data_IF_247251916487
#
_entry.id   IF_247251916487
#
_cell.length_a   1.000
_cell.length_b   1.000
_cell.length_c   1.000
_cell.angle_alpha   90.00
_cell.angle_beta   90.00
_cell.angle_gamma   90.00
#
_symmetry.space_group_name_H-M   'P 1'
#
loop_
_entity.id
_entity.type
_entity.pdbx_description
1 polymer ?
#
# COMPACT_ATOMS: atom_id res chain seq x y z
N UNK A 1 -10.90 5.34 -8.57
CA UNK A 1 -11.12 4.09 -9.32
C UNK A 1 -10.66 3.16 -8.39
N UNK A 2 -12.08 2.20 -7.88
CA UNK A 2 -11.23 1.65 -6.70
C UNK A 2 -10.35 0.15 -7.77
N UNK A 3 -9.78 -0.49 -6.92
CA UNK A 3 -9.05 -1.61 -7.33
C UNK A 3 -9.97 -2.62 -7.24
N UNK A 4 -9.34 -4.23 -7.99
CA UNK A 4 -9.74 -5.25 -7.66
C UNK A 4 -9.75 -5.89 -6.35
N UNK A 5 -8.44 -5.53 -5.54
CA UNK A 5 -8.41 -6.07 -4.63
C UNK A 5 -9.19 -5.61 -3.55
N UNK A 6 -9.25 -3.98 -3.12
CA UNK A 6 -10.51 -3.26 -2.75
C UNK A 6 -12.03 -3.89 -2.91
N UNK A 7 -12.44 -3.98 -3.77
CA UNK A 7 -13.52 -4.31 -4.45
C UNK A 7 -13.95 -5.68 -3.65
N UNK A 8 -12.93 -6.78 -4.28
CA UNK A 8 -13.37 -7.82 -3.85
C UNK A 8 -13.23 -8.10 -2.06
N UNK A 9 -12.66 -7.26 -1.32
CA UNK A 9 -12.72 -7.20 0.17
C UNK A 9 -14.19 -6.77 0.48
N UNK A 10 -14.76 -5.65 -0.25
CA UNK A 10 -16.34 -5.51 -0.18
C UNK A 10 -17.82 -5.98 -0.25
N UNK A 11 -17.31 -6.84 -1.66
CA UNK A 11 -18.27 -7.22 -1.88
C UNK A 11 -17.94 -9.10 -2.38
N UNK A 12 -18.48 -9.67 -3.21
CA UNK A 12 -18.16 -10.92 -3.58
C UNK A 12 -16.82 -11.28 -3.98
N UNK A 13 -15.97 -11.77 -3.38
CA UNK A 13 -14.56 -11.58 -3.75
C UNK A 13 -14.38 -12.82 -5.06
N UNK A 14 -14.98 -13.63 -5.22
CA UNK A 14 -15.14 -14.88 -6.55
C UNK A 14 -14.87 -14.09 -7.58
N UNK A 15 -16.46 -13.69 -7.50
CA UNK A 15 -16.65 -12.97 -8.88
C UNK A 15 -15.86 -11.63 -9.20
N UNK A 16 -15.65 -11.45 -8.63
CA UNK A 16 -14.95 -9.81 -8.82
C UNK A 16 -13.31 -10.35 -9.74
N UNK A 17 -12.70 -11.03 -8.80
CA UNK A 17 -11.36 -11.74 -9.23
C UNK A 17 -11.51 -12.66 -10.19
N UNK A 18 -12.55 -13.53 -10.74
CA UNK A 18 -12.59 -14.27 -12.06
C UNK A 18 -13.02 -13.25 -13.43
N UNK A 19 -13.94 -12.29 -13.14
CA UNK A 19 -14.42 -11.17 -14.08
C UNK A 19 -12.60 -10.39 -14.39
N UNK A 20 -12.49 -10.04 -12.98
CA UNK A 20 -10.98 -8.71 -13.27
C UNK A 20 -9.97 -9.94 -14.07
N UNK A 21 -9.80 -11.14 -13.97
CA UNK A 21 -9.18 -11.88 -14.73
C UNK A 21 -9.10 -12.18 -15.68
N UNK A 22 -10.27 -12.27 -16.48
CA UNK A 22 -10.79 -12.89 -17.53
C UNK A 22 -10.70 -11.27 -18.72
N UNK A 23 -10.36 -9.88 -18.04
CA UNK A 23 -10.78 -8.82 -18.49
C UNK A 23 -9.20 -8.02 -18.47
N UNK A 24 -7.99 -9.09 -18.35
CA UNK A 24 -6.79 -8.47 -17.78
C UNK A 24 -6.89 -7.64 -17.05
N UNK A 25 -7.16 -6.75 -16.17
CA UNK A 25 -7.33 -5.65 -15.35
C UNK A 25 -6.03 -6.20 -14.56
N UNK A 26 -5.21 -4.70 -15.01
CA UNK A 26 -4.08 -4.42 -13.96
C UNK A 26 -5.20 -2.82 -12.89
N UNK A 27 -4.44 -3.50 -11.69
CA UNK A 27 -4.38 -2.15 -11.30
C UNK A 27 -3.22 -1.54 -10.53
N UNK A 28 -2.69 -0.45 -10.24
CA UNK A 28 -1.76 0.36 -8.82
C UNK A 28 -2.59 0.07 -7.63
N UNK A 29 -1.62 -0.61 -6.67
CA UNK A 29 -1.88 -0.76 -5.29
C UNK A 29 -1.71 0.65 -4.88
N UNK A 30 -2.82 1.51 -4.38
CA UNK A 30 -2.62 2.50 -4.08
C UNK A 30 -3.44 3.08 -2.90
N UNK A 31 -4.62 2.59 -2.80
CA UNK A 31 -5.45 2.15 -1.65
C UNK A 31 -4.80 1.91 -0.76
N UNK A 32 -5.41 2.76 0.25
CA UNK A 32 -5.46 2.23 2.50
C UNK A 32 -5.46 0.53 1.95
N UNK A 33 -6.26 0.19 1.64
CA UNK A 33 -7.11 -1.20 1.99
C UNK A 33 -5.92 -2.47 0.78
N UNK A 34 -5.27 -1.85 -0.33
CA UNK A 34 -4.47 -2.71 -0.95
C UNK A 34 -3.08 -3.08 -0.24
N UNK A 35 -2.54 -1.63 0.35
CA UNK A 35 -1.31 -1.53 1.31
C UNK A 35 -1.57 -2.40 2.62
N UNK A 36 -2.77 -2.53 3.21
CA UNK A 36 -3.03 -3.54 4.73
C UNK A 36 -2.84 -4.76 4.02
N UNK A 37 -3.66 -5.09 2.67
CA UNK A 37 -3.64 -6.64 2.12
C UNK A 37 -2.22 -7.31 2.01
N UNK A 38 -1.83 -6.29 1.17
CA UNK A 38 0.02 -6.45 0.78
C UNK A 38 0.69 -6.12 2.18
N UNK A 39 0.57 -6.22 2.88
CA UNK A 39 1.19 -5.80 4.64
C UNK A 39 2.51 -4.79 3.91
N UNK A 40 2.10 -3.11 3.47
CA UNK A 40 2.53 -2.16 2.74
C UNK A 40 2.00 -1.02 4.04
N UNK A 41 2.89 0.16 3.76
CA UNK A 41 2.38 0.90 5.00
C UNK A 41 1.37 2.00 3.90
N UNK A 42 0.62 2.65 4.95
CA UNK A 42 -0.56 3.08 4.74
C UNK A 42 -0.29 4.64 4.16
N UNK A 43 -0.17 5.89 3.29
CA UNK A 43 0.40 6.93 3.15
C UNK A 43 -1.11 7.71 3.75
N UNK A 44 -1.35 7.61 4.76
CA UNK A 44 -2.26 8.30 5.81
C UNK A 44 -1.57 8.16 7.42
N UNK A 45 -2.30 9.42 7.93
CA UNK A 45 -1.59 9.81 8.92
C UNK A 45 0.07 9.73 9.31
N UNK A 46 0.30 8.90 10.47
CA UNK A 46 2.14 8.87 10.31
C UNK A 46 2.68 8.67 9.31
N UNK A 47 1.76 7.07 8.23
CA UNK A 47 3.01 7.21 6.99
C UNK A 47 2.66 8.01 6.16
N UNK A 48 2.61 9.10 6.44
CA UNK A 48 2.66 10.44 5.41
C UNK A 48 4.41 11.06 5.29
N UNK A 49 4.74 10.67 6.41
CA UNK A 49 6.24 11.13 6.81
C UNK A 49 6.97 9.96 7.00
N UNK A 50 8.03 10.59 6.14
CA UNK A 50 9.32 9.99 6.36
C UNK A 50 10.07 10.68 7.80
N UNK A 51 10.71 9.96 8.68
CA UNK A 51 11.45 10.82 9.76
C UNK A 51 13.48 10.24 9.34
N UNK A 52 13.63 11.33 9.24
CA UNK A 52 15.41 10.99 8.81
C UNK A 52 15.83 11.54 9.98
N UNK A 53 17.05 10.98 10.78
CA UNK A 53 17.86 11.08 11.70
C UNK A 53 18.74 12.44 11.04
N UNK A 54 19.35 13.33 11.48
CA UNK A 54 20.53 14.00 11.27
C UNK A 54 21.40 13.44 12.62
N UNK A 55 22.25 12.69 12.38
CA UNK A 55 23.46 12.79 13.26
C UNK A 55 24.60 13.85 13.26
N UNK A 56 24.94 14.22 14.04
CA UNK A 56 26.26 15.25 14.27
C UNK A 56 27.20 14.26 14.78
N UNK A 57 28.29 13.89 13.37
CA UNK A 57 29.14 13.03 14.15
C UNK A 57 30.15 14.00 14.94
N UNK A 58 30.28 14.25 15.91
CA UNK A 58 30.79 14.59 16.94
C UNK A 58 32.65 13.24 16.75
N UNK A 59 33.38 13.78 16.48
CA UNK A 59 34.80 12.37 15.96
C UNK A 59 35.13 13.11 17.63
N UNK A 60 35.25 11.74 17.78
CA UNK A 60 35.70 11.50 18.83
C UNK A 60 37.43 11.57 18.99
N UNK A 61 38.04 12.66 18.99
CA UNK A 61 39.58 13.17 19.52
C UNK A 61 40.15 12.32 20.68
N UNK A 62 40.65 11.09 19.80
CA UNK A 62 41.54 10.39 21.06
C UNK A 62 42.62 11.08 21.21
#
# INVERSE_FOLDING_TARGET
KESTLSKAAFETPVSIFVRSSIMGQSDKVLSGIDNVIMNQPIYLGTGLYDVYFVGNRKEDKE
#
